data_IF_924256538229
#
_entry.id   IF_924256538229
#
_cell.length_a   1.000
_cell.length_b   1.000
_cell.length_c   1.000
_cell.angle_alpha   90.00
_cell.angle_beta   90.00
_cell.angle_gamma   90.00
#
_symmetry.space_group_name_H-M   'P 1'
#
loop_
_entity.id
_entity.type
_entity.pdbx_description
1 polymer ?
#
# COMPACT_ATOMS: atom_id res chain seq x y z
N UNK A 1 -14.39 2.91 -7.23
CA UNK A 1 -13.61 2.10 -6.27
C UNK A 1 -13.66 2.44 -5.28
N UNK A 2 -13.79 2.61 -3.99
CA UNK A 2 -13.23 2.78 -2.86
C UNK A 2 -12.47 2.05 -2.62
N UNK A 3 -11.54 1.48 -1.88
CA UNK A 3 -10.60 0.44 -1.01
C UNK A 3 -11.13 0.31 -0.35
N UNK A 4 -11.21 -1.11 0.12
CA UNK A 4 -11.59 -0.66 1.77
C UNK A 4 -10.74 -0.86 3.25
N UNK A 5 -9.07 -0.55 2.68
CA UNK A 5 -8.06 -0.35 3.53
C UNK A 5 -7.04 0.20 2.34
N UNK A 6 -5.63 0.35 2.99
CA UNK A 6 -4.52 0.75 2.48
C UNK A 6 -3.32 0.34 2.97
N UNK A 7 -1.82 -0.14 2.27
CA UNK A 7 -1.15 -0.44 2.48
C UNK A 7 -0.20 0.55 2.57
N UNK A 8 0.67 0.80 3.47
CA UNK A 8 1.79 1.82 3.94
C UNK A 8 2.70 1.08 3.66
N UNK A 9 3.48 1.79 2.48
CA UNK A 9 4.73 1.47 2.12
C UNK A 9 5.81 1.97 1.94
N UNK A 10 7.51 1.92 1.75
CA UNK A 10 8.36 2.99 1.65
C UNK A 10 8.46 3.19 -0.22
N UNK A 11 8.29 4.12 -0.53
CA UNK A 11 8.06 4.43 -2.14
C UNK A 11 9.76 3.38 -2.21
N UNK A 12 10.94 3.79 -2.14
CA UNK A 12 12.40 3.42 -3.04
C UNK A 12 12.07 1.90 -2.87
N UNK A 13 12.04 1.62 -1.56
CA UNK A 13 12.16 -0.12 -1.04
C UNK A 13 11.19 -1.05 -1.40
N UNK A 14 9.89 -0.53 -1.58
CA UNK A 14 8.55 -0.81 -1.62
C UNK A 14 7.90 -2.10 -0.20
N UNK A 15 8.92 -1.70 0.82
CA UNK A 15 8.61 -2.25 2.36
C UNK A 15 7.60 -1.88 2.79
N UNK A 16 6.89 -2.75 3.32
CA UNK A 16 5.49 -2.44 3.87
C UNK A 16 5.69 -2.18 5.22
N UNK A 17 5.00 -1.50 5.68
CA UNK A 17 5.01 -0.81 7.23
C UNK A 17 3.62 -1.35 7.97
N UNK A 18 2.75 -0.97 7.32
CA UNK A 18 1.23 -1.71 7.97
C UNK A 18 0.17 -1.63 6.77
N UNK A 19 -0.68 -1.66 7.36
CA UNK A 19 -2.27 -1.73 6.47
C UNK A 19 -3.12 -0.68 7.62
N UNK A 20 -3.59 -0.08 7.29
CA UNK A 20 -5.24 0.99 7.39
C UNK A 20 -6.09 0.96 6.73
N UNK A 21 -7.05 1.29 7.72
CA UNK A 21 -9.00 1.73 7.49
C UNK A 21 -8.51 3.23 7.48
N UNK A 22 -8.29 3.75 8.06
CA UNK A 22 -8.22 4.96 8.69
C UNK A 22 -7.71 5.69 7.25
N UNK A 23 -8.66 6.65 6.93
CA UNK A 23 -8.27 8.02 5.92
C UNK A 23 -7.51 9.09 6.44
N UNK A 24 -7.82 9.12 7.11
CA UNK A 24 -6.96 10.46 7.90
C UNK A 24 -5.50 10.24 7.93
N UNK A 25 -4.77 9.25 8.33
CA UNK A 25 -3.48 8.65 8.07
C UNK A 25 -2.66 8.71 6.70
N UNK A 26 -4.17 8.13 5.66
CA UNK A 26 -3.40 8.64 4.34
C UNK A 26 -3.59 9.80 3.60
N UNK A 27 -4.21 10.85 4.24
CA UNK A 27 -4.67 12.15 3.87
C UNK A 27 -3.38 12.78 4.75
N UNK A 28 -2.84 12.31 5.73
CA UNK A 28 -1.62 12.99 5.85
C UNK A 28 -0.03 12.23 5.88
N UNK A 29 -0.02 11.62 4.63
CA UNK A 29 0.94 10.50 4.94
C UNK A 29 2.14 11.40 4.09
N UNK A 30 3.42 11.43 4.50
CA UNK A 30 4.34 11.70 3.98
C UNK A 30 4.29 11.46 2.33
N UNK A 31 3.97 12.03 1.41
CA UNK A 31 4.26 11.44 0.49
C UNK A 31 5.45 11.54 -0.64
N UNK A 32 6.50 11.92 -0.36
CA UNK A 32 7.85 12.31 -0.24
C UNK A 32 8.22 10.81 -0.21
N UNK A 33 8.34 10.09 0.63
CA UNK A 33 8.58 8.82 1.34
C UNK A 33 7.85 7.72 1.32
N UNK A 34 6.38 7.79 1.66
CA UNK A 34 5.93 6.89 1.48
C UNK A 34 4.64 6.75 0.53
N UNK A 35 4.15 5.31 0.12
CA UNK A 35 2.75 5.30 -0.34
C UNK A 35 1.43 4.65 0.30
N UNK A 36 0.72 5.32 0.13
CA UNK A 36 -0.69 4.59 0.87
C UNK A 36 -1.29 3.68 -0.80
N UNK A 37 -1.50 2.39 -1.01
CA UNK A 37 -1.64 1.38 -2.02
C UNK A 37 -2.73 1.09 -1.59
N UNK A 38 -4.33 1.10 -2.26
CA UNK A 38 -5.08 0.37 -2.35
C UNK A 38 -5.11 -1.06 -2.21
N UNK A 39 -5.74 -1.86 -1.18
CA UNK A 39 -5.54 -3.42 -0.79
C UNK A 39 -5.32 -4.55 -1.72
N UNK A 40 -6.49 -3.72 -2.54
CA UNK A 40 -6.73 -4.87 -3.88
C UNK A 40 -5.42 -4.76 -4.15
N UNK A 41 -4.48 -3.64 -5.25
CA UNK A 41 -3.88 -3.33 -5.43
C UNK A 41 -2.92 -4.34 -5.25
N UNK A 42 -2.35 -3.68 -3.69
CA UNK A 42 -1.13 -4.92 -2.90
C UNK A 42 -1.16 -6.15 -3.31
N UNK A 43 -2.76 -6.77 -3.06
CA UNK A 43 -2.42 -8.02 -3.32
C UNK A 43 -2.64 -8.86 -4.67
N UNK A 44 -2.98 -7.96 -5.44
CA UNK A 44 -2.41 -7.82 -6.95
C UNK A 44 -1.28 -8.32 -7.56
N UNK A 45 -0.37 -7.59 -7.03
CA UNK A 45 1.22 -7.19 -7.18
C UNK A 45 1.91 -8.33 -6.58
N UNK A 46 0.94 -8.51 -5.09
CA UNK A 46 2.22 -9.82 -4.66
C UNK A 46 1.39 -10.93 -5.05
N UNK A 47 0.53 -11.38 -5.56
CA UNK A 47 0.61 -12.64 -6.57
C UNK A 47 0.79 -12.70 -7.58
N UNK A 48 1.23 -11.58 -8.34
CA UNK A 48 1.97 -11.62 -9.32
C UNK A 48 3.09 -11.94 -9.06
N UNK A 49 3.91 -11.49 -8.32
CA UNK A 49 5.23 -12.11 -7.68
C UNK A 49 5.65 -12.80 -7.36
N UNK A 50 4.29 -13.59 -6.29
CA UNK A 50 4.72 -14.84 -5.87
C UNK A 50 4.60 -16.42 -7.09
N UNK A 51 3.57 -15.89 -8.24
CA UNK A 51 3.87 -17.07 -9.26
C UNK A 51 4.84 -16.89 -10.31
N UNK A 52 5.23 -15.98 -10.35
CA UNK A 52 6.61 -15.58 -11.13
C UNK A 52 8.11 -16.26 -10.72
N UNK A 53 8.12 -16.13 -9.71
CA UNK A 53 8.94 -16.77 -8.52
C UNK A 53 9.41 -18.29 -8.86
#
# INVERSE_FOLDING_TARGET
MISASWVIRVKDTQCVLFETYNTQVVERLNTVKYEAVPILTYLGELNAKIRNQ
#
